data_IF_190253000547
#
_entry.id   IF_190253000547
#
_cell.length_a   1.000
_cell.length_b   1.000
_cell.length_c   1.000
_cell.angle_alpha   90.00
_cell.angle_beta   90.00
_cell.angle_gamma   90.00
#
_symmetry.space_group_name_H-M   'P 1'
#
loop_
_entity.id
_entity.type
_entity.pdbx_description
1 polymer ?
#
# COMPACT_ATOMS: atom_id res chain seq x y z
N UNK A 1 3.55 18.90 -6.48
CA UNK A 1 4.84 19.12 -7.27
C UNK A 1 5.55 18.09 -6.31
N UNK A 2 5.59 16.96 -7.14
CA UNK A 2 6.76 15.85 -7.12
C UNK A 2 7.88 16.28 -6.77
N UNK A 3 8.89 16.51 -6.31
CA UNK A 3 10.11 17.40 -6.33
C UNK A 3 10.59 15.51 -6.76
N UNK A 4 11.24 15.10 -8.05
CA UNK A 4 12.22 14.25 -8.76
C UNK A 4 13.13 14.60 -7.62
N UNK A 5 12.94 13.18 -6.55
CA UNK A 5 14.77 13.04 -5.88
C UNK A 5 14.92 12.62 -7.00
N UNK A 6 16.41 13.55 -7.19
CA UNK A 6 17.90 13.15 -7.46
C UNK A 6 18.08 11.95 -7.28
N UNK A 7 18.53 10.82 -8.57
CA UNK A 7 18.79 9.52 -8.37
C UNK A 7 20.42 10.02 -7.99
N UNK A 8 20.06 9.76 -6.62
CA UNK A 8 21.46 9.36 -5.70
C UNK A 8 22.03 8.52 -6.32
N UNK A 9 22.17 7.72 -7.47
CA UNK A 9 22.33 6.48 -7.77
C UNK A 9 23.39 5.75 -7.89
N UNK A 10 24.27 6.71 -7.04
CA UNK A 10 26.08 6.70 -7.25
C UNK A 10 26.37 6.00 -5.45
N UNK A 11 26.00 5.64 -5.20
CA UNK A 11 26.13 4.46 -3.61
C UNK A 11 26.76 3.08 -3.89
N UNK A 12 27.50 2.78 -4.42
CA UNK A 12 28.32 1.82 -3.95
C UNK A 12 28.75 1.88 -2.91
N UNK A 13 28.49 1.42 -1.90
CA UNK A 13 29.11 1.64 -0.35
C UNK A 13 30.33 0.20 -0.24
N UNK A 14 31.00 0.49 0.04
CA UNK A 14 32.03 -0.70 0.29
C UNK A 14 31.88 -1.15 1.79
N UNK A 15 31.09 -0.46 2.53
CA UNK A 15 30.41 -0.75 3.63
C UNK A 15 29.71 -2.14 3.57
N UNK A 16 30.02 -2.99 4.46
CA UNK A 16 29.18 -4.12 5.08
C UNK A 16 27.17 -3.94 4.92
N UNK A 17 26.56 -2.65 5.41
CA UNK A 17 25.86 -2.39 5.06
C UNK A 17 25.85 -0.63 5.37
N UNK A 18 24.91 -0.03 4.59
CA UNK A 18 24.74 1.28 4.50
C UNK A 18 23.22 1.44 3.88
N UNK A 19 22.04 2.60 4.87
CA UNK A 19 21.32 2.93 4.62
C UNK A 19 21.61 4.65 3.70
N UNK A 20 21.16 4.07 2.50
CA UNK A 20 20.89 5.78 1.27
C UNK A 20 20.56 6.41 1.63
N UNK A 21 18.72 5.97 1.76
CA UNK A 21 18.15 6.71 2.23
C UNK A 21 16.55 6.17 3.10
N UNK A 22 15.62 7.16 3.71
CA UNK A 22 14.54 6.68 4.00
C UNK A 22 13.37 7.25 4.45
N UNK A 23 12.83 6.55 4.72
CA UNK A 23 11.29 7.75 4.91
C UNK A 23 9.63 7.10 5.45
N UNK A 24 8.74 7.87 5.39
CA UNK A 24 7.53 8.06 5.54
C UNK A 24 6.80 8.71 4.77
N UNK A 25 5.72 8.17 3.54
CA UNK A 25 5.17 8.73 2.92
C UNK A 25 3.76 8.53 3.36
N UNK A 26 2.57 9.21 3.26
CA UNK A 26 1.19 9.68 3.24
C UNK A 26 0.51 10.19 1.43
N UNK A 27 -0.32 9.35 1.13
CA UNK A 27 -0.73 9.27 -0.50
C UNK A 27 -1.90 9.95 0.04
N UNK A 28 -2.50 11.07 0.25
CA UNK A 28 -3.93 11.78 0.18
C UNK A 28 -4.64 11.43 -1.36
N UNK A 29 -3.75 10.90 -2.05
CA UNK A 29 -4.46 11.17 -3.55
C UNK A 29 -4.19 10.44 -4.31
N UNK A 30 -4.84 9.20 -4.98
CA UNK A 30 -3.83 8.35 -6.10
C UNK A 30 -3.10 9.19 -6.83
N UNK A 31 -1.73 8.31 -6.96
CA UNK A 31 -0.30 9.00 -7.90
C UNK A 31 -0.46 8.09 -9.10
N UNK A 32 0.11 8.98 -9.71
CA UNK A 32 1.16 8.33 -11.48
C UNK A 32 1.93 7.24 -10.69
N UNK A 33 1.43 6.39 -11.59
CA UNK A 33 2.97 4.97 -11.62
C UNK A 33 4.20 5.21 -11.15
N UNK A 34 4.61 4.55 -10.63
CA UNK A 34 6.54 4.99 -10.39
C UNK A 34 6.76 4.00 -11.09
N UNK A 35 7.63 4.67 -12.05
CA UNK A 35 8.34 3.77 -13.40
C UNK A 35 9.76 3.97 -13.13
N UNK A 36 10.80 2.95 -12.90
CA UNK A 36 12.36 3.06 -13.18
C UNK A 36 12.53 1.66 -13.67
N UNK A 37 12.58 1.98 -15.25
CA UNK A 37 13.11 0.96 -16.03
C UNK A 37 13.66 0.24 -15.96
N UNK A 38 15.06 0.83 -15.35
CA UNK A 38 16.41 0.17 -15.55
C UNK A 38 16.80 -0.33 -13.98
N UNK A 39 15.28 -0.21 -13.16
CA UNK A 39 15.65 -0.48 -11.62
C UNK A 39 16.59 0.72 -10.88
N UNK A 40 17.20 0.47 -9.70
CA UNK A 40 17.69 1.33 -8.90
C UNK A 40 19.40 0.63 -8.76
N UNK A 41 20.67 1.09 -8.55
CA UNK A 41 21.69 0.53 -7.87
C UNK A 41 21.63 -0.62 -6.75
N UNK A 42 20.66 -0.17 -5.73
CA UNK A 42 20.04 -0.31 -4.67
C UNK A 42 19.15 -1.17 -4.19
N UNK A 43 19.41 -2.07 -2.97
CA UNK A 43 17.90 -2.67 -2.46
C UNK A 43 16.82 -1.29 -1.98
N UNK A 44 15.49 -1.68 -2.20
CA UNK A 44 14.64 -0.75 -1.79
C UNK A 44 13.30 -1.72 -1.17
N UNK A 45 13.26 -1.34 0.24
CA UNK A 45 12.00 -1.59 0.76
C UNK A 45 10.98 -0.63 0.93
N UNK A 46 9.87 -1.47 0.24
CA UNK A 46 8.94 -0.69 0.90
C UNK A 46 7.63 -1.32 1.69
N UNK A 47 7.17 -1.25 2.83
CA UNK A 47 6.65 -1.70 3.83
C UNK A 47 4.70 -0.76 3.61
N UNK A 48 3.71 -1.24 3.40
CA UNK A 48 2.64 -1.06 3.58
C UNK A 48 1.90 -0.86 4.78
N UNK A 49 2.07 0.49 5.51
CA UNK A 49 1.38 0.67 6.65
C UNK A 49 -0.15 0.75 6.84
N UNK A 50 -0.53 1.50 5.57
CA UNK A 50 -2.19 1.25 5.12
C UNK A 50 -2.10 1.36 3.71
N UNK A 51 -3.35 1.24 3.44
CA UNK A 51 -3.71 1.41 1.89
C UNK A 51 -3.17 0.43 1.22
N UNK A 52 -3.47 -0.02 0.12
CA UNK A 52 -3.11 -0.57 -1.07
C UNK A 52 -2.39 0.07 -2.04
N UNK A 53 -1.27 -1.01 -2.96
CA UNK A 53 -0.30 -0.94 -3.48
C UNK A 53 -0.15 -1.46 -4.83
N UNK A 54 -0.13 -1.04 -5.69
CA UNK A 54 0.12 -2.58 -7.00
C UNK A 54 1.64 -2.17 -7.73
N UNK A 55 1.95 -3.21 -7.86
CA UNK A 55 3.42 -3.23 -8.07
C UNK A 55 3.79 -4.60 -8.70
N UNK A 56 4.64 -4.35 -10.07
CA UNK A 56 5.12 -5.30 -10.49
C UNK A 56 6.35 -5.98 -10.30
N UNK A 57 6.24 -7.11 -10.10
CA UNK A 57 7.42 -8.10 -9.37
C UNK A 57 7.98 -9.08 -10.39
N UNK A 58 9.51 -9.84 -10.54
CA UNK A 58 9.41 -10.79 -11.08
C UNK A 58 8.77 -12.06 -11.49
N UNK A 59 7.83 -12.46 -9.90
CA UNK A 59 6.63 -13.25 -9.89
C UNK A 59 5.54 -12.55 -10.50
N UNK A 60 5.33 -11.40 -11.60
CA UNK A 60 4.31 -10.63 -11.92
C UNK A 60 3.34 -9.71 -11.06
N UNK A 61 2.72 -8.79 -11.61
CA UNK A 61 1.82 -8.15 -10.76
C UNK A 61 0.96 -8.48 -9.63
N UNK A 62 1.34 -7.71 -8.72
CA UNK A 62 0.94 -8.07 -7.06
C UNK A 62 0.14 -6.97 -6.84
N UNK A 63 -0.97 -6.99 -5.78
CA UNK A 63 -1.62 -6.26 -5.51
C UNK A 63 -1.23 -6.29 -3.53
N UNK A 64 -0.59 -5.13 -3.62
CA UNK A 64 0.23 -5.22 -1.59
C UNK A 64 -0.89 -4.40 -0.71
N UNK A 65 -1.00 -5.10 0.04
CA UNK A 65 -2.20 -4.16 1.22
C UNK A 65 -1.06 -3.99 2.81
N UNK A 66 -2.17 -3.54 3.87
CA UNK A 66 -1.35 -3.32 5.06
C UNK A 66 -0.75 -4.68 5.14
N UNK A 67 0.79 -4.67 5.64
CA UNK A 67 1.27 -5.47 6.42
C UNK A 67 2.34 -6.35 5.30
N UNK A 68 2.24 -5.65 4.06
CA UNK A 68 3.05 -6.28 3.12
C UNK A 68 4.36 -5.69 2.92
N UNK A 69 5.37 -5.96 2.97
CA UNK A 69 6.45 -6.06 2.39
C UNK A 69 7.29 -6.32 1.04
N UNK A 70 7.43 -5.42 0.26
CA UNK A 70 8.02 -5.40 -0.94
C UNK A 70 9.68 -5.35 -0.31
N UNK A 71 10.13 -5.85 -1.44
CA UNK A 71 11.62 -6.23 -1.64
C UNK A 71 12.02 -5.56 -3.29
N UNK A 72 12.22 -4.72 -4.22
CA UNK A 72 13.21 -4.46 -4.96
C UNK A 72 14.71 -4.62 -5.17
N UNK A 73 15.17 -5.97 -5.82
CA UNK A 73 16.71 -5.61 -5.45
C UNK A 73 17.87 -4.21 -6.75
N UNK A 74 18.64 -4.55 -6.35
CA UNK A 74 19.57 -3.55 -7.01
C UNK A 74 19.42 -4.47 -8.55
N UNK A 75 19.18 -3.17 -9.80
CA UNK A 75 18.73 -3.20 -11.19
C UNK A 75 17.61 -3.95 -11.49
N UNK A 76 16.59 -4.42 -10.42
CA UNK A 76 15.36 -4.75 -11.13
C UNK A 76 14.72 -4.05 -11.54
N UNK A 77 13.53 -3.85 -12.57
CA UNK A 77 12.59 -2.85 -13.13
C UNK A 77 11.83 -2.88 -11.83
N UNK A 78 11.43 -1.50 -11.54
CA UNK A 78 10.17 -0.98 -10.71
C UNK A 78 9.19 -0.19 -11.17
N UNK A 79 7.70 -0.70 -10.77
CA UNK A 79 7.03 -0.23 -11.69
C UNK A 79 5.91 -0.54 -10.25
N UNK A 80 5.31 0.50 -9.65
CA UNK A 80 4.71 0.59 -8.72
C UNK A 80 3.42 1.88 -8.48
N UNK A 81 2.69 1.63 -8.02
CA UNK A 81 1.50 2.78 -7.41
C UNK A 81 0.60 2.73 -6.61
N UNK A 82 0.38 3.80 -5.54
CA UNK A 82 -0.72 3.40 -4.43
C UNK A 82 -2.09 4.88 -4.56
N UNK A 83 -3.06 3.51 -4.18
CA UNK A 83 -3.92 3.88 -4.11
C UNK A 83 -4.09 5.32 -2.94
N UNK A 84 -5.28 6.16 -3.32
CA UNK A 84 -5.65 7.12 -2.46
C UNK A 84 -5.31 6.69 -0.61
N UNK A 85 -4.80 7.45 0.34
CA UNK A 85 -4.66 7.01 1.50
C UNK A 85 -4.07 6.23 2.36
N UNK A 86 -2.93 5.76 0.83
CA UNK A 86 -2.01 4.66 1.42
C UNK A 86 -0.48 5.73 2.26
N UNK A 87 -0.34 4.84 3.69
CA UNK A 87 0.70 4.84 3.64
C UNK A 87 2.14 4.30 4.00
N UNK A 88 2.63 4.72 3.65
CA UNK A 88 4.30 3.90 3.45
C UNK A 88 5.46 4.12 4.46
N UNK A 89 6.85 3.26 4.37
CA UNK A 89 7.79 2.94 4.71
C UNK A 89 8.53 3.12 3.74
N UNK A 90 9.54 3.71 3.66
CA UNK A 90 10.33 2.54 2.51
C UNK A 90 11.84 3.03 2.99
N UNK A 91 12.81 2.14 2.69
CA UNK A 91 14.38 2.60 2.97
C UNK A 91 15.40 1.79 1.88
N UNK A 92 15.77 2.55 1.30
CA UNK A 92 16.86 2.58 0.33
C UNK A 92 18.11 2.26 1.13
N UNK A 93 18.84 1.08 0.68
CA UNK A 93 20.27 0.45 1.31
C UNK A 93 21.02 -0.17 0.28
N UNK A 94 22.12 -0.28 0.61
CA UNK A 94 23.47 -1.14 0.12
C UNK A 94 24.62 -1.66 1.04
N UNK A 95 25.03 -2.44 0.47
CA UNK A 95 26.51 -3.02 1.34
C UNK A 95 26.54 -4.35 0.91
N UNK A 96 28.09 -4.63 1.20
CA UNK A 96 28.57 -6.32 0.53
C UNK A 96 28.08 -7.08 1.16
N UNK A 97 27.48 -6.89 2.87
CA UNK A 97 26.87 -7.95 2.91
C UNK A 97 24.93 -8.00 3.21
N UNK A 98 24.72 -6.71 2.15
CA UNK A 98 22.98 -6.85 2.25
C UNK A 98 22.33 -7.76 2.07
N UNK A 99 22.75 -8.89 1.04
CA UNK A 99 21.99 -10.01 0.50
C UNK A 99 22.30 -10.96 1.64
N UNK A 100 23.44 -11.45 2.77
CA UNK A 100 23.60 -11.74 3.92
C UNK A 100 22.61 -11.66 5.09
N UNK A 101 22.18 -10.57 5.04
CA UNK A 101 21.27 -9.99 6.22
C UNK A 101 20.01 -10.09 5.49
N UNK A 102 19.12 -10.30 4.66
CA UNK A 102 17.96 -10.72 4.13
C UNK A 102 18.05 -11.85 3.64
N UNK A 103 19.34 -12.93 3.28
CA UNK A 103 19.05 -14.15 3.60
C UNK A 103 18.80 -14.40 4.90
N UNK A 104 19.78 -14.23 6.35
CA UNK A 104 19.47 -14.43 7.35
C UNK A 104 18.35 -14.35 8.23
N UNK A 105 17.62 -13.11 7.12
CA UNK A 105 16.38 -12.93 7.97
C UNK A 105 15.05 -13.52 6.58
N UNK A 106 15.48 -14.04 5.78
CA UNK A 106 14.60 -15.21 5.38
C UNK A 106 13.23 -14.05 4.50
N UNK A 107 14.31 -12.68 4.01
CA UNK A 107 13.11 -11.54 3.42
C UNK A 107 14.26 -11.91 1.63
N UNK A 108 14.62 -12.41 1.48
CA UNK A 108 15.68 -12.85 0.24
C UNK A 108 14.75 -13.61 -0.37
N UNK A 109 13.66 -14.34 -0.57
CA UNK A 109 13.15 -15.83 -0.96
C UNK A 109 12.46 -15.24 -2.41
N UNK A 110 11.35 -14.31 -1.88
CA UNK A 110 10.30 -13.66 -2.53
C UNK A 110 10.46 -11.95 -2.39
N UNK A 111 9.96 -11.55 -3.86
CA UNK A 111 9.78 -9.99 -4.06
C UNK A 111 8.42 -9.25 -2.75
N UNK A 112 7.58 -9.97 -2.69
CA UNK A 112 6.31 -9.56 -1.43
C UNK A 112 6.43 -10.47 -0.39
N UNK A 113 6.26 -10.21 0.72
CA UNK A 113 6.37 -11.16 2.26
C UNK A 113 5.60 -10.50 2.84
N UNK A 114 4.63 -11.35 3.41
CA UNK A 114 3.50 -10.55 4.68
C UNK A 114 4.36 -10.73 6.05
N UNK A 115 4.37 -9.26 6.35
CA UNK A 115 5.31 -9.46 7.96
C UNK A 115 4.08 -8.72 8.50
N UNK A 116 2.68 -8.89 8.76
CA UNK A 116 1.64 -8.27 9.60
C UNK A 116 1.69 -6.71 9.68
N UNK A 117 1.05 -6.27 10.72
CA UNK A 117 0.62 -5.14 11.45
C UNK A 117 0.84 -4.69 12.49
N UNK A 118 2.07 -5.37 13.10
CA UNK A 118 2.43 -4.95 14.39
C UNK A 118 3.33 -3.54 14.93
N UNK A 119 2.57 -2.98 16.23
CA UNK A 119 3.21 -1.36 16.29
C UNK A 119 4.79 -1.58 15.91
N UNK A 120 5.21 -2.68 16.44
CA UNK A 120 6.48 -2.71 16.47
C UNK A 120 7.45 -2.42 15.16
N UNK A 121 6.73 -3.09 14.11
CA UNK A 121 7.54 -2.80 13.01
C UNK A 121 7.42 -1.16 12.72
N UNK A 122 6.54 -0.64 12.44
CA UNK A 122 6.35 0.75 12.61
C UNK A 122 7.18 1.43 13.16
N UNK A 123 7.17 1.35 14.60
CA UNK A 123 8.10 2.00 15.48
C UNK A 123 9.73 2.04 15.14
N UNK A 124 10.00 0.83 14.44
CA UNK A 124 11.13 0.44 14.70
C UNK A 124 11.91 0.92 12.59
N UNK A 125 11.16 1.05 12.09
CA UNK A 125 10.38 2.38 10.92
C UNK A 125 11.47 3.79 11.38
N UNK A 126 10.27 4.16 12.27
CA UNK A 126 10.41 5.76 12.60
C UNK A 126 12.03 5.80 13.24
N UNK A 127 12.48 4.80 14.07
CA UNK A 127 13.59 4.97 14.50
C UNK A 127 14.34 5.01 13.51
N UNK A 128 14.86 4.11 12.41
CA UNK A 128 15.53 4.38 11.28
C UNK A 128 15.54 6.20 10.85
N UNK A 129 14.14 6.49 10.56
CA UNK A 129 13.98 7.24 9.68
C UNK A 129 14.71 8.49 10.96
N UNK A 130 14.74 8.69 12.04
CA UNK A 130 14.76 9.60 13.28
C UNK A 130 15.99 9.92 13.15
N UNK A 131 17.25 8.87 13.19
CA UNK A 131 18.54 8.35 13.68
C UNK A 131 18.75 8.65 12.40
N UNK A 132 18.70 8.88 10.80
CA UNK A 132 19.22 9.14 9.77
C UNK A 132 19.70 9.88 9.70
N UNK A 133 20.93 10.10 9.27
CA UNK A 133 21.86 11.29 8.85
C UNK A 133 22.15 11.34 7.53
N UNK A 134 21.88 11.93 6.31
CA UNK A 134 22.61 11.60 5.19
C UNK A 134 24.11 11.86 5.66
N UNK A 135 24.93 11.29 4.59
CA UNK A 135 26.55 11.26 4.41
C UNK A 135 27.44 10.62 5.60
N UNK A 136 26.34 9.91 6.27
CA UNK A 136 26.89 9.41 7.96
C UNK A 136 26.92 7.79 7.69
N UNK A 137 28.05 7.52 8.82
CA UNK A 137 28.10 5.80 9.23
C UNK A 137 26.50 5.64 9.26
N UNK A 138 25.77 6.44 10.25
CA UNK A 138 24.14 5.69 10.52
C UNK A 138 24.28 4.29 10.93
N UNK A 139 25.27 4.13 12.42
CA UNK A 139 25.33 2.74 12.91
C UNK A 139 24.11 2.88 13.34
N UNK A 140 23.38 3.79 13.51
CA UNK A 140 22.05 3.85 14.57
C UNK A 140 21.03 3.12 14.35
N UNK A 141 20.49 3.71 13.11
CA UNK A 141 19.59 3.88 12.17
C UNK A 141 19.80 2.15 11.37
N UNK A 142 21.12 1.74 11.03
CA UNK A 142 21.48 0.23 10.94
C UNK A 142 21.30 -0.60 11.95
N UNK A 143 21.42 -0.47 13.19
CA UNK A 143 21.07 -1.22 14.03
C UNK A 143 19.18 -1.41 14.21
N UNK A 144 18.46 -0.04 13.78
CA UNK A 144 17.36 -0.30 14.24
C UNK A 144 16.72 -1.04 12.63
N UNK A 145 17.50 -0.84 11.24
CA UNK A 145 17.43 -1.55 10.22
C UNK A 145 17.58 -3.02 10.86
N UNK A 146 18.52 -3.48 11.29
CA UNK A 146 18.88 -4.75 11.56
C UNK A 146 17.41 -5.35 12.27
N UNK A 147 17.80 -4.91 13.58
CA UNK A 147 16.17 -5.16 14.32
C UNK A 147 14.80 -5.51 13.41
N UNK A 148 14.27 -4.65 12.53
CA UNK A 148 13.26 -4.13 11.81
C UNK A 148 13.44 -6.13 10.92
N UNK A 149 14.41 -6.16 10.47
CA UNK A 149 15.14 -7.03 9.51
C UNK A 149 14.35 -8.96 10.36
N UNK A 150 15.12 -8.51 11.73
CA UNK A 150 14.62 -9.38 12.64
C UNK A 150 13.40 -10.15 13.17
N UNK A 151 12.30 -8.85 13.64
CA UNK A 151 11.08 -9.10 13.55
C UNK A 151 10.04 -9.09 11.93
N UNK A 152 10.46 -8.89 11.10
CA UNK A 152 10.07 -8.92 10.13
C UNK A 152 10.45 -10.75 9.64
N UNK A 153 11.29 -11.22 10.20
CA UNK A 153 11.51 -12.64 9.83
C UNK A 153 10.51 -13.50 11.13
N UNK A 154 10.20 -13.15 12.44
CA UNK A 154 9.53 -13.85 12.99
C UNK A 154 8.34 -13.55 13.13
N UNK A 155 7.98 -12.47 12.61
CA UNK A 155 6.54 -12.26 12.11
C UNK A 155 5.81 -12.95 10.48
N UNK A 156 7.04 -13.14 9.84
CA UNK A 156 6.69 -13.78 8.66
C UNK A 156 6.62 -15.54 8.97
N UNK A 157 6.99 -15.83 10.00
CA UNK A 157 7.55 -17.10 10.49
C UNK A 157 6.08 -17.96 11.43
N UNK A 158 5.69 -17.01 11.62
CA UNK A 158 4.35 -17.36 12.51
C UNK A 158 3.03 -17.60 11.64
N UNK A 159 3.17 -18.89 10.88
CA UNK A 159 2.67 -19.05 10.03
C UNK A 159 0.63 -19.74 10.07
N UNK A 160 0.65 -19.29 10.95
CA UNK A 160 -0.36 -19.57 11.78
C UNK A 160 -1.53 -17.84 11.41
N UNK A 161 -1.21 -17.14 10.91
CA UNK A 161 -1.65 -15.78 10.09
C UNK A 161 -1.13 -15.95 8.42
N UNK A 162 -1.27 -16.97 8.51
CA UNK A 162 -1.37 -17.64 6.83
C UNK A 162 -2.92 -16.90 5.79
N UNK A 163 -3.01 -15.23 6.30
CA UNK A 163 -4.57 -15.04 5.81
C UNK A 163 -4.05 -13.83 4.93
N UNK A 164 -3.23 -13.54 4.09
CA UNK A 164 -3.68 -13.74 2.43
C UNK A 164 -4.93 -14.82 2.70
N UNK A 165 -6.10 -14.52 2.70
CA UNK A 165 -6.91 -15.87 2.64
C UNK A 165 -6.82 -15.53 1.18
N UNK A 166 -6.84 -16.14 0.42
CA UNK A 166 -6.53 -15.99 -1.52
C UNK A 166 -8.14 -15.86 -1.81
N UNK A 167 -9.23 -16.21 -1.07
CA UNK A 167 -10.05 -15.85 -0.74
C UNK A 167 -11.03 -14.62 -0.52
N UNK A 168 -10.05 -13.81 0.39
CA UNK A 168 -10.32 -12.19 1.07
C UNK A 168 -9.46 -11.40 -0.80
N UNK A 169 -8.69 -11.43 -1.24
CA UNK A 169 -7.86 -11.40 -2.35
C UNK A 169 -9.32 -11.86 -3.79
N UNK A 170 -9.54 -12.61 -3.58
CA UNK A 170 -10.63 -12.50 -4.58
C UNK A 170 -11.73 -11.86 -4.51
N UNK A 171 -12.25 -11.62 -3.28
CA UNK A 171 -13.15 -10.76 -3.03
C UNK A 171 -12.77 -9.26 -2.86
N UNK A 172 -11.97 -9.01 -2.79
CA UNK A 172 -11.40 -7.31 -3.07
C UNK A 172 -11.56 -7.43 -4.73
N UNK A 173 -10.75 -8.18 -5.72
CA UNK A 173 -10.53 -7.94 -6.93
C UNK A 173 -12.22 -8.27 -7.50
N UNK A 174 -13.01 -8.70 -6.66
CA UNK A 174 -14.12 -9.34 -7.29
C UNK A 174 -15.30 -7.56 -6.87
N UNK A 175 -15.05 -7.41 -5.59
CA UNK A 175 -15.72 -5.68 -5.52
C UNK A 175 -15.05 -5.01 -5.92
N UNK A 176 -13.84 -4.60 -6.56
CA UNK A 176 -13.19 -3.71 -7.59
C UNK A 176 -13.87 -3.97 -8.54
N UNK A 177 -14.08 -4.89 -9.57
CA UNK A 177 -14.79 -5.26 -11.23
C UNK A 177 -16.19 -4.72 -10.92
N UNK A 178 -16.86 -4.66 -9.55
CA UNK A 178 -18.13 -5.00 -9.56
C UNK A 178 -18.80 -3.97 -8.80
N UNK A 179 -18.35 -3.18 -8.17
CA UNK A 179 -18.43 -1.79 -7.11
C UNK A 179 -20.14 -1.69 -7.20
N UNK A 180 -20.50 -1.28 -8.47
CA UNK A 180 -21.45 -0.82 -9.00
C UNK A 180 -22.75 -1.42 -8.69
N UNK A 181 -22.49 -2.87 -8.02
CA UNK A 181 -23.49 -3.94 -7.60
C UNK A 181 -23.75 -3.62 -6.04
N UNK A 182 -24.99 -3.49 -5.62
CA UNK A 182 -25.56 -3.45 -4.32
C UNK A 182 -25.48 -4.65 -3.65
N UNK A 183 -24.68 -5.54 -3.43
CA UNK A 183 -24.20 -6.92 -3.09
C UNK A 183 -24.56 -6.83 -1.53
N UNK A 184 -24.83 -7.21 -0.65
CA UNK A 184 -25.28 -7.34 1.01
C UNK A 184 -23.55 -8.07 1.04
N UNK A 185 -23.40 -7.81 2.46
CA UNK A 185 -21.72 -8.01 2.79
C UNK A 185 -21.89 -10.06 3.26
N UNK A 186 -22.90 -10.26 3.43
CA UNK A 186 -23.68 -11.96 3.34
C UNK A 186 -23.09 -12.56 2.15
N UNK A 187 -23.69 -11.64 0.94
CA UNK A 187 -23.13 -12.33 -0.09
C UNK A 187 -21.83 -12.72 -0.69
N UNK A 188 -20.79 -11.57 -0.05
CA UNK A 188 -18.90 -11.60 0.10
C UNK A 188 -18.89 -12.81 1.15
N UNK A 189 -19.68 -13.14 1.76
CA UNK A 189 -19.08 -13.95 3.42
C UNK A 189 -19.55 -15.43 2.56
N UNK A 190 -20.23 -15.31 1.57
CA UNK A 190 -20.85 -16.74 1.18
C UNK A 190 -19.88 -17.02 -0.11
N UNK A 191 -19.68 -16.26 -0.82
CA UNK A 191 -18.39 -16.56 -1.75
C UNK A 191 -17.23 -16.91 -1.30
N UNK A 192 -16.74 -16.27 -0.26
CA UNK A 192 -15.31 -17.03 0.70
C UNK A 192 -15.59 -18.28 1.67
N UNK A 193 -16.82 -18.87 1.77
CA UNK A 193 -17.61 -19.93 2.36
C UNK A 193 -17.34 -19.89 3.50
N UNK A 194 -17.38 -18.41 4.77
CA UNK A 194 -17.54 -17.69 5.70
C UNK A 194 -18.90 -17.46 6.35
N UNK A 195 -18.34 -17.36 7.66
CA UNK A 195 -19.63 -16.44 8.34
C UNK A 195 -19.52 -14.99 8.19
N UNK A 196 -20.42 -14.31 8.59
CA UNK A 196 -19.88 -12.35 7.98
C UNK A 196 -19.32 -12.14 9.46
N UNK A 197 -19.38 -12.64 10.36
CA UNK A 197 -18.57 -11.97 11.15
C UNK A 197 -16.99 -12.64 11.46
N UNK A 198 -16.85 -14.10 10.78
CA UNK A 198 -15.74 -14.37 10.49
C UNK A 198 -14.88 -13.63 8.98
N UNK A 199 -15.51 -13.55 8.21
CA UNK A 199 -15.54 -13.05 6.79
C UNK A 199 -14.67 -11.74 7.29
N UNK A 200 -15.68 -10.80 8.14
CA UNK A 200 -15.14 -9.23 8.38
C UNK A 200 -14.13 -9.13 9.19
N UNK A 201 -13.69 -10.04 10.03
CA UNK A 201 -12.73 -10.08 10.68
C UNK A 201 -10.97 -10.21 9.86
N UNK A 202 -11.44 -11.05 9.21
CA UNK A 202 -10.37 -11.52 8.31
C UNK A 202 -10.44 -10.38 7.15
N UNK A 203 -11.19 -9.47 6.39
CA UNK A 203 -11.29 -9.25 5.42
C UNK A 203 -10.53 -7.89 6.16
N UNK A 204 -10.88 -6.96 7.52
CA UNK A 204 -10.22 -6.03 8.15
C UNK A 204 -8.83 -6.39 8.18
N UNK A 205 -8.52 -7.47 8.78
CA UNK A 205 -6.98 -7.79 9.11
C UNK A 205 -6.15 -8.03 7.93
N UNK A 206 -7.16 -8.32 6.88
CA UNK A 206 -6.19 -8.25 5.56
C UNK A 206 -6.04 -6.64 4.76
N UNK A 207 -7.06 -6.07 4.83
CA UNK A 207 -7.68 -4.55 4.11
C UNK A 207 -7.00 -3.55 5.10
N UNK A 208 -7.13 -3.58 6.15
CA UNK A 208 -7.19 -2.56 7.42
C UNK A 208 -8.75 -2.03 7.70
N UNK A 209 -9.80 -2.37 6.94
CA UNK A 209 -10.96 -1.20 6.95
C UNK A 209 -11.72 -2.58 7.02
N UNK A 210 -12.78 -2.11 7.48
CA UNK A 210 -14.12 -2.98 7.34
C UNK A 210 -14.52 -3.25 5.96
N UNK A 211 -15.06 -4.44 5.63
CA UNK A 211 -15.79 -4.31 3.75
C UNK A 211 -16.65 -3.95 4.16
N UNK A 212 -17.35 -3.40 4.58
CA UNK A 212 -18.45 -2.17 4.23
C UNK A 212 -17.95 -0.44 3.87
N UNK A 213 -16.80 -0.23 4.90
CA UNK A 213 -15.76 0.65 4.56
C UNK A 213 -15.00 0.94 3.48
N UNK A 214 -14.46 -0.42 3.05
CA UNK A 214 -13.83 -0.21 1.90
C UNK A 214 -14.53 -0.37 0.49
N UNK A 215 -15.92 -0.91 0.48
CA UNK A 215 -16.61 -0.40 -0.50
C UNK A 215 -17.21 1.21 -0.90
N UNK A 216 -17.26 1.70 0.53
CA UNK A 216 -17.67 2.96 0.39
C UNK A 216 -16.61 3.85 0.06
N UNK A 217 -15.59 3.02 0.37
CA UNK A 217 -13.92 4.07 -0.14
C UNK A 217 -13.69 4.00 -1.51
N UNK A 218 -14.09 3.16 -2.10
CA UNK A 218 -14.54 2.59 -3.41
C UNK A 218 -15.09 3.19 -4.20
N UNK A 219 -16.23 3.45 -3.76
CA UNK A 219 -17.20 4.35 -4.60
C UNK A 219 -16.81 5.83 -4.44
N UNK A 220 -16.63 6.01 -3.42
CA UNK A 220 -16.43 7.55 -3.24
C UNK A 220 -15.26 7.95 -4.48
N UNK A 221 -13.82 7.21 -3.91
CA UNK A 221 -12.74 7.03 -5.72
C UNK A 221 -13.24 7.69 -6.63
N UNK A 222 -14.21 6.23 -7.21
CA UNK A 222 -14.98 6.56 -8.68
C UNK A 222 -15.94 8.01 -9.10
N UNK A 223 -16.47 8.02 -7.86
CA UNK A 223 -17.28 9.41 -7.64
C UNK A 223 -16.17 10.82 -8.04
N UNK A 224 -14.83 10.56 -7.34
CA UNK A 224 -14.26 11.89 -7.30
C UNK A 224 -13.87 12.02 -8.80
N UNK A 225 -13.47 10.73 -9.32
CA UNK A 225 -12.90 10.57 -10.76
C UNK A 225 -13.85 10.84 -11.55
N UNK A 226 -15.19 10.91 -11.72
CA UNK A 226 -15.84 11.23 -12.55
C UNK A 226 -16.44 13.06 -12.23
N UNK A 227 -16.49 12.96 -11.30
CA UNK A 227 -16.85 14.67 -10.89
C UNK A 227 -15.02 15.59 -11.36
N UNK A 228 -14.38 15.04 -11.63
CA UNK A 228 -12.99 15.63 -11.96
C UNK A 228 -13.01 15.59 -13.67
N UNK A 229 -13.23 14.30 -13.90
CA UNK A 229 -12.87 13.72 -15.58
C UNK A 229 -14.37 13.78 -16.68
N UNK A 230 -15.43 14.11 -15.98
CA UNK A 230 -16.74 13.53 -17.08
C UNK A 230 -17.80 14.73 -16.99
N UNK A 231 -18.52 14.88 -17.89
CA UNK A 231 -19.43 15.92 -18.11
C UNK A 231 -20.83 15.39 -17.72
N UNK A 232 -20.39 13.79 -16.71
CA UNK A 232 -21.87 13.89 -16.05
C UNK A 232 -22.29 14.36 -15.12
N UNK A 233 -23.75 14.41 -15.02
CA UNK A 233 -24.35 15.29 -13.75
C UNK A 233 -24.57 14.69 -12.30
N UNK A 234 -24.57 15.32 -11.22
CA UNK A 234 -24.73 14.39 -10.04
C UNK A 234 -25.37 13.07 -9.94
N UNK A 235 -26.73 12.92 -10.56
CA UNK A 235 -27.73 12.01 -10.82
C UNK A 235 -26.94 10.69 -11.69
N UNK A 236 -26.10 11.34 -12.49
CA UNK A 236 -25.75 10.13 -13.49
C UNK A 236 -24.38 9.56 -13.10
N UNK A 237 -23.66 10.45 -11.95
CA UNK A 237 -22.63 9.98 -11.57
C UNK A 237 -23.23 9.21 -10.22
N UNK A 238 -24.23 9.30 -9.53
CA UNK A 238 -25.22 8.26 -8.60
C UNK A 238 -25.29 6.91 -9.09
N UNK A 239 -25.86 6.88 -10.23
CA UNK A 239 -26.31 6.31 -10.98
C UNK A 239 -24.72 4.83 -11.19
N UNK A 240 -23.81 5.78 -12.32
CA UNK A 240 -23.05 5.08 -12.63
C UNK A 240 -21.65 4.78 -11.11
N UNK A 241 -22.48 5.13 -9.87
CA UNK A 241 -21.47 4.41 -8.96
C UNK A 241 -22.14 3.84 -8.26
N UNK A 242 -23.43 3.20 -8.76
CA UNK A 242 -24.32 1.95 -7.69
C UNK A 242 -25.07 2.43 -7.20
N UNK A 243 -25.22 3.55 -6.85
CA UNK A 243 -26.12 4.55 -5.69
C UNK A 243 -27.64 4.66 -6.73
N UNK A 244 -28.66 4.15 -5.72
CA UNK A 244 -30.12 4.37 -6.27
C UNK A 244 -30.57 5.56 -5.87
N UNK A 245 -29.94 6.74 -5.08
CA UNK A 245 -30.45 8.20 -4.67
C UNK A 245 -29.09 8.73 -4.89
N UNK A 246 -29.56 9.92 -5.63
CA UNK A 246 -28.07 11.27 -5.48
C UNK A 246 -28.16 11.66 -4.18
N UNK A 247 -29.52 12.07 -3.43
CA UNK A 247 -29.32 12.66 -2.24
C UNK A 247 -28.41 11.82 -0.96
N UNK A 248 -28.60 10.85 -1.06
CA UNK A 248 -27.27 9.84 0.14
C UNK A 248 -26.21 9.96 -0.50
N UNK A 249 -25.92 9.72 -1.97
CA UNK A 249 -25.07 9.59 -2.49
C UNK A 249 -24.11 10.70 -2.15
N UNK A 250 -24.58 12.22 -2.35
CA UNK A 250 -24.21 13.13 -1.79
C UNK A 250 -23.71 13.52 -0.57
N UNK A 251 -24.61 13.31 0.48
CA UNK A 251 -24.61 13.25 1.85
C UNK A 251 -23.05 12.01 2.03
N UNK A 252 -23.56 10.71 1.52
CA UNK A 252 -22.06 10.07 1.85
C UNK A 252 -20.78 10.17 1.45
N UNK A 253 -20.66 11.29 0.37
CA UNK A 253 -19.54 12.24 -0.42
C UNK A 253 -18.93 12.86 0.85
N UNK A 254 -20.12 14.16 1.32
CA UNK A 254 -20.04 15.05 2.15
C UNK A 254 -18.80 14.31 3.53
N UNK A 255 -19.65 13.12 3.55
CA UNK A 255 -19.16 12.81 4.78
C UNK A 255 -17.72 12.38 5.22
N UNK A 256 -17.10 11.57 3.84
CA UNK A 256 -15.73 11.21 3.62
C UNK A 256 -15.10 11.99 3.05
N UNK A 257 -15.39 13.16 2.08
CA UNK A 257 -14.48 14.18 1.72
C UNK A 257 -14.39 15.58 2.29
N UNK A 258 -15.21 15.90 3.65
CA UNK A 258 -15.64 16.75 4.09
C UNK A 258 -16.25 18.31 2.63
N UNK A 259 -16.30 17.83 1.42
CA UNK A 259 -17.08 18.91 0.69
C UNK A 259 -18.65 17.90 0.14
N UNK A 260 -19.13 19.22 -0.67
CA UNK A 260 -20.73 18.17 -1.57
C UNK A 260 -19.84 18.04 -2.61
N UNK A 261 -20.62 16.98 -3.89
CA UNK A 261 -20.03 16.55 -4.89
C UNK A 261 -19.98 18.10 -5.96
N UNK A 262 -20.62 19.08 -5.67
CA UNK A 262 -21.06 19.97 -6.46
C UNK A 262 -19.86 21.07 -6.09
N UNK A 263 -19.63 21.49 -5.15
CA UNK A 263 -18.47 22.24 -4.34
C UNK A 263 -16.60 21.70 -4.84
N UNK A 264 -17.09 20.11 -5.02
CA UNK A 264 -15.84 19.18 -5.39
C UNK A 264 -15.78 19.51 -7.19
N UNK A 265 -16.63 19.45 -7.29
CA UNK A 265 -16.49 19.79 -9.08
C UNK A 265 -16.18 21.26 -9.62
N UNK A 266 -16.83 21.88 -8.86
CA UNK A 266 -16.23 23.46 -9.21
C UNK A 266 -14.91 23.67 -9.10
N UNK A 267 -14.24 22.80 -8.11
CA UNK A 267 -12.79 23.22 -7.90
C UNK A 267 -11.82 21.85 -8.33
N UNK A 268 -12.42 21.34 -8.86
CA UNK A 268 -11.61 20.13 -9.45
C UNK A 268 -11.88 19.77 -10.51
N UNK A 269 -12.89 20.25 -11.96
CA UNK A 269 -13.29 19.50 -12.87
C UNK A 269 -12.16 20.81 -13.48
N UNK A 270 -11.95 19.65 -14.85
CA UNK A 270 -10.62 20.25 -15.70
C UNK A 270 -11.16 20.20 -17.15
#
# INVERSE_FOLDING_TARGET
>A
MIKEFQDLTNFTSDKYLHINSCGFQNYGSSRMPILRSKGRKDYHFLYIAEGVCSANTPEGEKQLSQGDLLLYRPHEKQLYSFHSGSKTYWIHFTGTGAGEILKAAALDKKSVIHIGTDKILTRLFDKVINDFVPDSDNIMSISWFLQFCMMAKRFSSDSDMRLYDERILKITKYMNKNYTQNNSMDFYARMCGLSLTRFAHLFKAATGVSPHKYMTNLRIRHIEHLLTYSDMNISEIAEATGFEDALYMSRLFRKNTGTSPKEYMEKHRI
#
